data_IF_517029536764
#
_entry.id   IF_517029536764
#
_cell.length_a   1.000
_cell.length_b   1.000
_cell.length_c   1.000
_cell.angle_alpha   90.00
_cell.angle_beta   90.00
_cell.angle_gamma   90.00
#
_symmetry.space_group_name_H-M   'P 1'
#
loop_
_entity.id
_entity.type
_entity.pdbx_description
1 polymer ?
#
# COMPACT_ATOMS: atom_id res chain seq x y z
N UNK A 1 -10.98 -25.12 -0.99
CA UNK A 1 -10.98 -24.20 -0.67
C UNK A 1 -9.74 -23.40 -0.18
N UNK A 2 -9.78 -22.31 0.22
CA UNK A 2 -8.75 -21.54 0.53
C UNK A 2 -8.15 -21.66 2.02
N UNK A 3 -6.71 -21.93 1.92
CA UNK A 3 -6.03 -22.16 3.04
C UNK A 3 -5.62 -20.67 4.24
N UNK A 4 -5.81 -20.46 5.09
CA UNK A 4 -5.46 -19.32 5.63
C UNK A 4 -4.38 -19.77 6.86
N UNK A 5 -3.65 -18.95 7.12
CA UNK A 5 -2.81 -19.10 8.43
C UNK A 5 -1.27 -19.87 7.86
N UNK A 6 -1.23 -19.62 6.32
CA UNK A 6 0.71 -20.56 5.86
C UNK A 6 1.55 -19.72 6.75
N UNK A 7 1.69 -18.40 7.07
CA UNK A 7 2.11 -18.16 8.21
C UNK A 7 1.42 -17.09 8.67
N UNK A 8 1.78 -16.24 9.98
CA UNK A 8 0.73 -15.48 11.13
C UNK A 8 2.13 -14.59 11.43
N UNK A 9 1.47 -13.27 11.58
CA UNK A 9 2.34 -12.24 12.37
C UNK A 9 2.96 -12.72 13.32
N UNK A 10 4.40 -12.23 13.19
CA UNK A 10 5.44 -12.46 14.51
C UNK A 10 5.05 -11.85 15.98
N UNK A 11 4.45 -10.85 16.05
CA UNK A 11 4.36 -10.59 17.54
C UNK A 11 2.99 -10.92 18.45
N UNK A 12 1.97 -11.11 17.53
CA UNK A 12 0.39 -11.24 18.18
C UNK A 12 -0.02 -12.92 17.57
N UNK A 13 0.76 -13.25 16.52
CA UNK A 13 0.48 -15.01 16.04
C UNK A 13 -0.54 -14.66 15.01
N UNK A 14 -0.57 -13.44 14.43
CA UNK A 14 -2.74 -13.12 13.51
C UNK A 14 -2.06 -13.93 12.51
N UNK A 15 -3.11 -15.04 12.20
CA UNK A 15 -3.17 -15.89 10.60
C UNK A 15 -3.15 -15.22 9.60
N UNK A 16 -2.45 -14.83 8.36
CA UNK A 16 -2.89 -14.73 7.23
C UNK A 16 -4.06 -15.28 6.54
N UNK A 17 -4.30 -14.32 5.57
CA UNK A 17 -5.19 -14.58 4.67
C UNK A 17 -5.33 -13.67 3.36
N UNK A 18 -5.18 -14.71 2.36
CA UNK A 18 -4.73 -14.29 0.73
C UNK A 18 -3.42 -13.60 0.49
N UNK A 19 -2.47 -13.89 1.49
CA UNK A 19 -1.25 -13.87 1.06
C UNK A 19 -0.63 -12.30 2.18
N UNK A 20 -2.09 -11.66 2.35
CA UNK A 20 -2.11 -10.50 3.47
C UNK A 20 -2.22 -10.84 5.01
N UNK A 21 -1.04 -10.15 5.88
CA UNK A 21 -1.40 -10.27 7.50
C UNK A 21 -2.24 -8.77 7.76
N UNK A 22 -3.21 -9.40 8.59
CA UNK A 22 -3.87 -7.75 9.39
C UNK A 22 -2.99 -6.59 9.15
N UNK A 23 -3.68 -5.70 8.73
CA UNK A 23 -3.26 -4.47 8.95
C UNK A 23 -2.91 -3.64 10.14
N UNK A 24 -3.77 -4.27 11.55
CA UNK A 24 -4.09 -4.07 13.07
C UNK A 24 -2.59 -4.35 13.65
N UNK A 25 -1.75 -5.10 12.85
CA UNK A 25 -0.53 -5.68 13.20
C UNK A 25 0.77 -4.60 12.85
N UNK A 26 0.32 -3.96 11.83
CA UNK A 26 1.57 -3.12 11.59
C UNK A 26 2.58 -2.37 12.60
N UNK A 27 1.78 -1.44 13.57
CA UNK A 27 2.30 -1.07 14.53
C UNK A 27 3.40 -1.77 15.72
N UNK A 28 2.53 -2.95 15.57
CA UNK A 28 3.60 -3.59 16.93
C UNK A 28 4.94 -4.53 15.93
N UNK A 29 4.08 -5.09 14.56
CA UNK A 29 5.42 -5.42 13.99
C UNK A 29 6.93 -4.48 13.69
N UNK A 30 6.50 -3.37 13.55
CA UNK A 30 8.00 -2.31 13.87
C UNK A 30 8.50 -2.36 15.44
N UNK A 31 7.53 -1.74 16.48
CA UNK A 31 8.05 -1.61 17.67
C UNK A 31 8.73 -2.41 18.26
N UNK A 32 8.33 -3.89 18.20
CA UNK A 32 8.54 -4.87 19.03
C UNK A 32 10.09 -5.39 18.13
N UNK A 33 11.08 -5.17 18.93
CA UNK A 33 12.45 -6.12 18.53
C UNK A 33 12.08 -7.00 18.20
N UNK A 34 13.27 -7.49 17.43
CA UNK A 34 13.97 -9.23 17.37
C UNK A 34 13.82 -9.69 16.03
N UNK A 35 14.39 -10.74 15.62
CA UNK A 35 14.76 -11.45 14.08
C UNK A 35 12.95 -11.06 14.00
N UNK A 36 13.27 -10.72 12.55
CA UNK A 36 11.77 -10.60 11.83
C UNK A 36 11.11 -9.01 11.90
N UNK A 37 11.92 -7.86 12.57
CA UNK A 37 11.33 -6.39 13.38
C UNK A 37 11.36 -6.31 12.11
N UNK A 38 10.07 -5.15 11.49
CA UNK A 38 10.08 -4.65 10.46
C UNK A 38 10.84 -3.34 10.53
N UNK A 39 11.72 -3.06 9.99
CA UNK A 39 12.76 -1.76 9.64
C UNK A 39 12.90 -1.21 8.18
N UNK A 40 12.00 -1.75 7.64
CA UNK A 40 11.48 -0.75 6.23
C UNK A 40 10.03 -1.16 5.77
N UNK A 41 9.18 -0.20 5.37
CA UNK A 41 7.89 -0.35 4.54
C UNK A 41 8.14 0.50 3.32
N UNK A 42 7.55 -0.36 2.00
CA UNK A 42 7.65 0.16 0.93
C UNK A 42 5.48 0.85 1.11
N UNK A 43 5.28 1.75 0.98
CA UNK A 43 3.65 1.76 0.92
C UNK A 43 3.72 2.47 -0.79
N UNK A 44 2.34 1.95 -1.30
CA UNK A 44 1.40 2.19 -2.60
C UNK A 44 0.01 2.73 -2.72
N UNK A 45 0.02 3.86 -3.27
CA UNK A 45 -1.39 4.60 -2.60
C UNK A 45 -2.13 4.28 -1.64
N UNK A 46 -1.68 4.66 -0.49
CA UNK A 46 -1.90 3.98 1.11
C UNK A 46 -1.69 4.54 1.59
N UNK A 47 -2.58 5.24 2.48
CA UNK A 47 -2.44 6.50 3.65
C UNK A 47 -3.08 5.33 5.37
N UNK A 48 -2.28 4.25 5.93
CA UNK A 48 -2.87 4.02 6.64
C UNK A 48 -2.87 4.98 8.65
N UNK A 49 -1.90 5.54 8.25
CA UNK A 49 -2.15 6.88 9.53
C UNK A 49 -3.53 7.11 9.58
N UNK A 50 -4.26 7.37 8.08
CA UNK A 50 -5.59 8.05 8.42
C UNK A 50 -6.78 6.54 8.11
N UNK A 51 -6.72 5.77 7.15
CA UNK A 51 -7.25 4.51 6.98
C UNK A 51 -7.19 3.53 7.82
N UNK A 52 -6.57 2.95 8.95
CA UNK A 52 -5.95 1.80 9.67
C UNK A 52 -6.26 2.32 11.16
N UNK A 53 -7.28 1.16 11.60
CA UNK A 53 -7.05 1.36 13.28
C UNK A 53 -6.02 2.54 14.14
N UNK A 54 -6.07 3.23 14.83
CA UNK A 54 -4.99 3.67 15.39
C UNK A 54 -4.10 4.33 15.30
N UNK A 55 -4.42 5.29 13.78
CA UNK A 55 -3.79 6.19 13.29
C UNK A 55 -2.10 6.67 14.41
N UNK A 56 -2.62 7.44 15.09
CA UNK A 56 -1.63 7.92 15.81
C UNK A 56 -0.48 7.18 16.21
N UNK A 57 -1.09 5.68 16.99
CA UNK A 57 -0.03 5.01 16.35
C UNK A 57 0.82 4.04 15.45
N UNK A 58 0.23 4.43 14.35
CA UNK A 58 0.76 4.02 13.14
C UNK A 58 1.99 4.99 13.10
N UNK A 59 1.53 6.40 13.25
CA UNK A 59 2.60 7.68 12.40
C UNK A 59 4.01 7.41 13.63
N UNK A 60 3.36 6.91 14.76
CA UNK A 60 4.32 7.06 15.75
C UNK A 60 5.58 5.51 15.75
N UNK A 61 4.79 4.60 14.88
CA UNK A 61 5.66 3.32 14.61
C UNK A 61 5.87 3.44 13.41
N UNK A 62 5.99 4.12 12.54
CA UNK A 62 6.57 5.16 11.14
C UNK A 62 8.15 5.51 11.45
N UNK A 63 7.80 6.26 12.43
CA UNK A 63 9.01 7.28 12.75
C UNK A 63 10.04 6.28 13.27
N UNK A 64 9.74 4.96 13.67
CA UNK A 64 10.74 4.32 14.12
C UNK A 64 11.40 3.07 13.15
N UNK A 65 11.17 3.42 12.16
CA UNK A 65 11.35 2.89 10.37
C UNK A 65 12.92 3.28 10.21
N UNK A 66 13.91 2.32 9.70
CA UNK A 66 15.08 2.91 9.38
C UNK A 66 14.73 3.19 7.43
N UNK A 67 13.82 2.90 7.19
CA UNK A 67 13.67 3.69 5.95
C UNK A 67 12.18 3.07 5.15
N UNK A 68 11.83 4.24 4.54
CA UNK A 68 10.47 4.04 4.16
C UNK A 68 10.52 4.96 2.86
N UNK A 69 9.77 4.19 1.69
CA UNK A 69 9.69 4.60 0.35
C UNK A 69 7.99 4.46 0.29
N UNK A 70 7.57 5.83 -0.15
CA UNK A 70 6.02 6.00 -0.35
C UNK A 70 6.39 6.59 -1.62
N UNK A 71 5.25 5.11 -2.60
CA UNK A 71 4.62 5.44 -3.96
C UNK A 71 3.35 6.37 -4.03
N UNK A 72 3.24 7.34 -4.31
CA UNK A 72 2.10 8.16 -4.14
C UNK A 72 1.80 8.97 -5.28
N UNK A 73 0.47 9.47 -5.43
CA UNK A 73 -0.12 11.45 -6.48
C UNK A 73 0.02 12.30 -5.44
N UNK A 74 -0.28 11.73 -4.03
CA UNK A 74 0.24 13.44 -2.99
C UNK A 74 0.57 12.98 -2.04
N UNK A 75 0.91 14.64 -1.31
CA UNK A 75 1.89 13.96 0.01
C UNK A 75 0.37 14.05 1.11
N UNK A 76 0.28 12.45 1.77
CA UNK A 76 -0.55 12.63 2.71
C UNK A 76 0.16 12.58 4.20
N UNK A 77 -0.94 11.89 5.07
CA UNK A 77 -0.47 11.85 6.45
C UNK A 77 0.78 10.37 6.58
N UNK A 78 0.22 9.55 5.95
CA UNK A 78 1.71 8.84 5.72
C UNK A 78 2.55 9.23 5.38
N UNK A 79 2.81 9.46 4.08
CA UNK A 79 3.95 9.49 3.13
C UNK A 79 4.92 10.89 3.73
N UNK A 80 4.01 11.33 4.68
CA UNK A 80 5.03 12.67 5.49
C UNK A 80 6.10 11.65 6.21
N UNK A 81 5.84 10.79 6.65
CA UNK A 81 6.88 9.53 7.54
C UNK A 81 8.37 9.06 6.00
N UNK A 82 7.72 9.51 4.64
CA UNK A 82 8.79 8.45 4.24
C UNK A 82 10.05 9.44 3.56
N UNK A 83 11.03 8.48 4.11
CA UNK A 83 12.61 9.18 3.57
C UNK A 83 12.62 9.20 1.76
N UNK A 84 11.61 8.55 1.25
CA UNK A 84 11.77 8.87 -0.55
C UNK A 84 10.41 8.46 -1.03
N UNK A 85 10.30 9.78 -1.60
CA UNK A 85 8.30 9.62 -2.40
C UNK A 85 8.87 9.71 -3.77
N UNK A 86 8.05 8.44 -4.17
CA UNK A 86 7.86 8.40 -5.35
C UNK A 86 6.73 8.60 -6.44
N UNK A 87 6.77 10.20 -7.06
CA UNK A 87 5.32 10.11 -7.69
C UNK A 87 4.74 9.41 -8.64
N UNK A 88 3.56 8.71 -8.22
CA UNK A 88 2.59 8.48 -9.07
C UNK A 88 1.79 8.97 -10.29
N UNK A 89 1.81 8.49 -11.43
CA UNK A 89 0.70 8.92 -12.33
C UNK A 89 -0.68 9.63 -12.24
N UNK A 90 -1.11 10.59 -12.42
CA UNK A 90 -2.08 10.71 -11.79
C UNK A 90 -3.64 9.92 -12.28
N UNK A 91 -4.70 9.67 -12.36
CA UNK A 91 -5.61 8.46 -13.29
C UNK A 91 -6.13 9.39 -14.48
N UNK A 92 -5.40 10.32 -14.71
CA UNK A 92 -5.62 11.21 -16.15
C UNK A 92 -5.22 10.53 -17.15
N UNK A 93 -3.50 10.49 -16.59
CA UNK A 93 -2.11 9.59 -17.31
C UNK A 93 -1.79 8.73 -17.70
N UNK A 94 -2.64 8.07 -17.23
CA UNK A 94 -2.43 6.09 -17.24
C UNK A 94 -3.78 5.44 -17.11
N UNK A 95 -3.85 4.75 -18.54
CA UNK A 95 -4.70 4.12 -19.05
C UNK A 95 -5.54 2.79 -17.54
N UNK A 96 -6.65 3.04 -17.09
CA UNK A 96 -7.49 2.26 -16.28
C UNK A 96 -8.12 1.00 -16.90
N UNK A 97 -7.85 -0.04 -16.86
CA UNK A 97 -8.85 -1.11 -16.39
C UNK A 97 -9.42 -1.56 -15.38
N UNK A 98 -10.90 -1.39 -14.71
CA UNK A 98 -11.24 -1.84 -13.01
C UNK A 98 -11.40 -3.70 -13.20
N UNK A 99 -10.67 -3.92 -12.46
CA UNK A 99 -10.53 -5.49 -12.45
C UNK A 99 -11.17 -5.78 -10.81
N UNK A 100 -11.47 -4.67 -10.24
CA UNK A 100 -12.20 -5.23 -8.84
C UNK A 100 -13.84 -5.11 -8.97
N UNK A 101 -13.98 -4.23 -9.67
CA UNK A 101 -15.81 -4.09 -9.58
C UNK A 101 -16.57 -5.01 -10.15
N UNK A 102 -15.98 -5.44 -11.82
CA UNK A 102 -16.44 -6.20 -12.48
C UNK A 102 -16.77 -8.12 -11.39
N UNK A 103 -16.28 -8.26 -10.48
CA UNK A 103 -16.15 -9.08 -9.46
C UNK A 103 -17.68 -9.31 -8.98
N UNK A 104 -17.88 -8.06 -8.61
CA UNK A 104 -19.22 -7.85 -8.05
C UNK A 104 -20.40 -7.39 -9.29
N UNK A 105 -20.18 -7.81 -10.30
CA UNK A 105 -20.93 -7.32 -11.12
C UNK A 105 -22.00 -8.64 -11.77
N UNK A 106 -23.22 -8.37 -11.63
CA UNK A 106 -24.31 -9.25 -12.34
C UNK A 106 -24.48 -9.51 -13.50
N UNK A 107 -23.60 -8.65 -14.88
CA UNK A 107 -23.46 -9.26 -16.29
C UNK A 107 -21.78 -9.25 -16.15
N UNK A 108 -21.15 -9.42 -17.06
CA UNK A 108 -20.05 -9.34 -17.74
C UNK A 108 -20.17 -8.13 -18.37
N UNK A 109 -19.16 -7.35 -17.66
CA UNK A 109 -18.96 -6.18 -18.30
C UNK A 109 -17.36 -5.49 -18.66
N UNK A 110 -17.10 -4.74 -19.35
CA UNK A 110 -15.48 -4.21 -19.65
C UNK A 110 -15.31 -3.06 -18.96
N UNK A 111 -14.70 -2.47 -18.37
CA UNK A 111 -14.69 -0.73 -18.42
C UNK A 111 -13.14 -0.28 -18.14
N UNK A 112 -12.76 0.28 -19.77
CA UNK A 112 -11.90 0.82 -19.78
C UNK A 112 -11.59 2.22 -19.86
N UNK A 113 -10.18 3.20 -19.63
CA UNK A 113 -10.53 4.33 -19.68
C UNK A 113 -9.03 4.78 -20.13
N UNK A 114 -8.53 4.95 -21.54
CA UNK A 114 -7.40 5.54 -22.07
C UNK A 114 -7.03 6.61 -21.24
N UNK A 115 -5.52 6.99 -21.35
CA UNK A 115 -5.34 8.05 -20.29
C UNK A 115 -5.64 8.98 -21.32
N UNK A 116 -5.93 10.22 -20.84
CA UNK A 116 -6.09 11.52 -21.13
C UNK A 116 -5.34 12.10 -21.57
N UNK A 117 -4.25 12.40 -20.92
CA UNK A 117 -3.29 13.21 -21.13
C UNK A 117 -1.76 12.17 -20.99
N UNK A 118 -1.06 13.12 -21.84
CA UNK A 118 0.36 11.93 -22.14
C UNK A 118 1.04 12.43 -20.44
N UNK A 119 2.52 11.48 -20.23
CA UNK A 119 3.24 11.64 -19.13
C UNK A 119 4.02 12.90 -19.43
N UNK A 120 4.12 13.42 -18.40
CA UNK A 120 5.41 14.30 -17.90
C UNK A 120 6.44 14.09 -18.59
N UNK A 121 7.06 15.08 -19.34
CA UNK A 121 8.85 14.80 -19.93
C UNK A 121 9.85 14.57 -18.50
N UNK A 122 9.64 15.17 -17.61
CA UNK A 122 10.44 14.37 -16.02
C UNK A 122 10.15 13.26 -15.88
N UNK A 123 9.37 12.35 -15.97
CA UNK A 123 8.86 11.06 -15.93
C UNK A 123 9.50 9.53 -16.74
N UNK A 124 10.04 8.65 -16.40
CA UNK A 124 10.04 7.65 -17.42
C UNK A 124 9.14 6.76 -17.93
N UNK A 125 8.95 7.45 -19.28
CA UNK A 125 7.90 7.00 -20.04
C UNK A 125 7.48 5.30 -19.91
N UNK A 126 5.91 4.65 -19.52
CA UNK A 126 6.31 3.17 -19.11
C UNK A 126 6.67 2.82 -20.75
N UNK A 127 7.06 1.37 -20.53
CA UNK A 127 7.90 0.89 -21.17
C UNK A 127 6.70 -0.15 -21.70
N UNK A 128 6.90 0.02 -23.72
CA UNK A 128 6.09 -0.61 -24.10
C UNK A 128 6.06 -2.20 -24.33
#
# INVERSE_FOLDING_TARGET
>A
GIATGRHASRVRGAPEVYGELPMACLAEEIETPGAGQVRALITVASNPVLSAPNGPRIARALEQLEFMVSVDVYLNETTRHADVVLPGLSPLHEPHYDIAFPQLSWRNQARYSAAVFAPTADRPAPRR
#
